data_IF_531062510783
#
_entry.id   IF_531062510783
#
_cell.length_a   1.000
_cell.length_b   1.000
_cell.length_c   1.000
_cell.angle_alpha   90.00
_cell.angle_beta   90.00
_cell.angle_gamma   90.00
#
_symmetry.space_group_name_H-M   'P 1'
#
loop_
_entity.id
_entity.type
_entity.pdbx_description
1 polymer ?
#
# COMPACT_ATOMS: atom_id res chain seq x y z
N UNK A 1 10.36 -13.33 -18.52
CA UNK A 1 11.05 -12.29 -18.09
C UNK A 1 9.74 -11.19 -19.08
N UNK A 2 8.76 -11.60 -18.94
CA UNK A 2 7.35 -10.85 -19.39
C UNK A 2 7.14 -9.48 -18.20
N UNK A 3 7.10 -10.09 -17.16
CA UNK A 3 6.96 -8.51 -16.23
C UNK A 3 7.63 -8.30 -15.29
N UNK A 4 8.02 -7.05 -15.57
CA UNK A 4 9.28 -6.48 -14.45
C UNK A 4 8.26 -5.92 -13.25
N UNK A 5 7.12 -6.40 -13.08
CA UNK A 5 6.35 -5.91 -11.52
C UNK A 5 5.66 -6.95 -11.88
N UNK A 6 5.71 -7.90 -10.05
CA UNK A 6 4.84 -8.83 -9.73
C UNK A 6 4.18 -8.63 -8.62
N UNK A 7 2.82 -8.01 -8.95
CA UNK A 7 2.11 -7.90 -6.98
C UNK A 7 1.45 -9.62 -6.85
N UNK A 8 1.81 -9.61 -5.75
CA UNK A 8 1.11 -10.73 -4.78
C UNK A 8 0.08 -10.30 -4.05
N UNK A 9 -1.32 -11.02 -4.41
CA UNK A 9 -2.67 -10.19 -3.49
C UNK A 9 -2.22 -11.54 -2.60
N UNK A 10 -2.83 -10.93 -1.76
CA UNK A 10 -3.22 -11.55 -0.01
C UNK A 10 -2.34 -12.17 0.61
N UNK A 11 -0.79 -11.43 -0.15
CA UNK A 11 0.75 -12.26 0.45
C UNK A 11 0.96 -12.42 1.69
N UNK A 12 -0.15 -11.81 2.67
CA UNK A 12 0.21 -11.97 4.48
C UNK A 12 -0.54 -13.26 4.26
N UNK A 13 -1.55 -13.78 3.98
CA UNK A 13 -1.91 -14.91 3.94
C UNK A 13 -1.01 -16.41 3.94
N UNK A 14 0.04 -16.10 3.34
CA UNK A 14 0.95 -17.13 3.19
C UNK A 14 1.94 -17.19 4.12
N UNK A 15 2.40 -15.96 4.95
CA UNK A 15 3.22 -15.78 5.58
C UNK A 15 3.21 -17.06 6.52
N UNK A 16 4.66 -17.76 7.12
CA UNK A 16 4.53 -18.74 8.06
C UNK A 16 3.44 -18.60 8.90
N UNK A 17 3.58 -17.27 9.87
CA UNK A 17 2.63 -17.35 11.50
C UNK A 17 1.45 -17.36 11.24
N UNK A 18 1.24 -16.78 10.17
CA UNK A 18 -0.39 -16.48 9.44
C UNK A 18 -0.95 -17.96 9.22
N UNK A 19 -0.44 -18.44 7.83
CA UNK A 19 -0.60 -20.03 8.07
C UNK A 19 -0.36 -20.57 9.42
N UNK A 20 0.22 -20.56 10.36
CA UNK A 20 0.11 -21.36 11.53
C UNK A 20 -1.26 -20.94 11.89
N UNK A 21 -1.59 -19.34 12.09
CA UNK A 21 -2.83 -18.96 13.03
C UNK A 21 -4.21 -18.79 12.69
N UNK A 22 -4.03 -19.08 11.36
CA UNK A 22 -5.33 -19.67 10.17
C UNK A 22 -5.30 -20.88 10.15
N UNK A 23 -4.66 -21.66 9.92
CA UNK A 23 -4.57 -23.48 9.47
C UNK A 23 -3.96 -23.93 10.29
N UNK A 24 -3.68 -24.22 11.33
CA UNK A 24 -2.68 -24.44 12.37
C UNK A 24 -2.54 -24.06 13.86
N UNK A 25 -3.79 -23.66 14.09
CA UNK A 25 -3.67 -22.69 15.60
C UNK A 25 -2.87 -23.58 16.94
N UNK A 26 -2.47 -22.86 17.76
CA UNK A 26 -2.10 -23.28 19.01
C UNK A 26 -3.39 -24.25 19.66
N UNK A 27 -2.79 -25.33 20.24
CA UNK A 27 -3.86 -25.59 21.26
C UNK A 27 -4.79 -24.90 22.47
N UNK A 28 -5.85 -25.28 22.32
CA UNK A 28 -6.41 -24.63 23.64
C UNK A 28 -6.99 -22.83 22.63
N UNK A 29 -6.04 -22.73 21.86
CA UNK A 29 -6.52 -21.32 21.48
C UNK A 29 -7.42 -20.71 20.49
N UNK A 30 -8.27 -21.76 20.79
CA UNK A 30 -9.77 -21.88 19.60
C UNK A 30 -9.55 -21.39 18.06
N UNK A 31 -8.25 -20.71 17.77
CA UNK A 31 -8.09 -20.39 16.00
C UNK A 31 -8.62 -19.62 15.34
N UNK A 32 -8.86 -18.75 14.27
CA UNK A 32 -9.85 -17.52 13.91
C UNK A 32 -10.41 -18.36 13.22
N UNK A 33 -9.91 -19.79 12.58
CA UNK A 33 -11.38 -20.28 11.72
C UNK A 33 -11.56 -21.44 13.01
N UNK A 34 -12.88 -21.68 12.96
CA UNK A 34 -13.27 -22.75 13.80
C UNK A 34 -13.24 -24.16 13.69
N UNK A 35 -13.14 -24.64 12.33
CA UNK A 35 -13.12 -25.54 11.86
C UNK A 35 -11.69 -26.27 12.44
N UNK A 36 -10.77 -25.23 12.01
CA UNK A 36 -9.29 -25.43 12.37
C UNK A 36 -8.59 -25.92 13.78
N UNK A 37 -9.40 -25.94 14.51
CA UNK A 37 -9.41 -26.07 16.00
C UNK A 37 -8.82 -27.49 16.14
N UNK A 38 -8.97 -28.07 15.27
CA UNK A 38 -9.16 -29.61 15.29
C UNK A 38 -7.72 -30.30 14.20
N UNK A 39 -7.42 -29.54 13.57
CA UNK A 39 -5.55 -29.38 12.68
C UNK A 39 -4.35 -28.82 14.08
N UNK A 40 -4.55 -28.39 15.46
CA UNK A 40 -4.04 -27.41 16.19
C UNK A 40 -2.31 -28.20 15.78
N UNK A 41 -1.50 -27.09 16.01
CA UNK A 41 -0.20 -27.88 16.28
C UNK A 41 0.46 -26.94 17.16
N UNK A 42 1.27 -27.54 18.00
CA UNK A 42 2.03 -26.24 18.78
C UNK A 42 3.46 -26.05 17.78
N UNK A 43 4.30 -24.94 18.13
CA UNK A 43 4.64 -24.00 17.36
C UNK A 43 6.00 -24.61 16.93
N UNK A 44 6.35 -25.40 17.78
CA UNK A 44 7.35 -26.68 17.54
C UNK A 44 7.43 -27.43 16.27
N UNK A 45 5.90 -28.71 16.46
CA UNK A 45 5.77 -29.24 15.37
C UNK A 45 5.21 -28.28 14.26
N UNK A 46 5.10 -27.13 14.08
CA UNK A 46 4.68 -26.49 12.97
C UNK A 46 5.49 -26.27 12.47
N UNK A 47 6.84 -25.46 13.07
CA UNK A 47 8.41 -25.06 12.74
C UNK A 47 9.10 -26.41 12.21
N UNK A 48 8.65 -27.97 12.97
CA UNK A 48 9.40 -29.28 12.25
C UNK A 48 8.85 -29.33 10.83
N UNK A 49 7.40 -29.07 10.66
CA UNK A 49 6.74 -29.16 9.64
C UNK A 49 7.33 -28.20 8.22
N UNK A 50 7.23 -26.95 9.16
CA UNK A 50 7.25 -26.02 7.40
C UNK A 50 8.50 -25.28 8.45
N UNK A 51 10.01 -25.48 7.60
CA UNK A 51 10.93 -24.83 8.43
C UNK A 51 11.45 -23.87 8.15
N UNK A 52 10.64 -23.33 6.91
CA UNK A 52 11.37 -22.40 5.79
C UNK A 52 9.77 -21.10 6.03
N UNK A 53 10.36 -19.97 6.08
CA UNK A 53 9.67 -18.69 5.53
C UNK A 53 9.73 -18.99 3.61
N UNK A 54 8.01 -19.16 3.25
CA UNK A 54 8.10 -19.42 1.75
C UNK A 54 8.08 -18.02 1.25
N UNK A 55 7.90 -16.87 1.92
CA UNK A 55 8.30 -15.32 1.58
C UNK A 55 9.91 -15.35 1.19
N UNK A 56 10.42 -15.55 2.19
CA UNK A 56 11.76 -15.13 2.47
C UNK A 56 12.49 -16.66 0.91
N UNK A 57 11.81 -17.68 0.79
CA UNK A 57 12.37 -18.23 -0.25
C UNK A 57 11.95 -17.46 -1.49
N UNK A 58 11.24 -17.34 -1.99
CA UNK A 58 10.47 -16.45 -3.04
C UNK A 58 11.54 -15.27 -3.14
N UNK A 59 11.30 -14.60 -2.48
CA UNK A 59 12.35 -13.68 -2.34
C UNK A 59 13.88 -13.45 -2.51
N UNK A 60 14.51 -14.64 -2.05
CA UNK A 60 15.96 -15.04 -2.54
C UNK A 60 16.11 -15.64 -3.63
N UNK A 61 14.93 -16.43 -4.23
CA UNK A 61 14.95 -16.88 -5.67
C UNK A 61 15.09 -15.90 -6.94
N UNK A 62 13.91 -14.99 -6.64
CA UNK A 62 13.53 -13.45 -7.71
C UNK A 62 14.90 -13.09 -7.46
N UNK A 63 15.71 -12.62 -6.41
CA UNK A 63 17.02 -12.05 -6.70
C UNK A 63 17.99 -12.78 -7.73
N UNK A 64 17.94 -13.58 -7.33
CA UNK A 64 19.19 -15.03 -8.04
C UNK A 64 18.59 -14.86 -9.44
N UNK A 65 17.30 -15.38 -10.07
CA UNK A 65 17.29 -15.96 -11.24
C UNK A 65 16.53 -15.06 -11.63
N UNK A 66 16.02 -13.55 -11.62
CA UNK A 66 15.36 -12.10 -12.17
C UNK A 66 15.27 -11.14 -11.55
N UNK A 67 16.44 -10.46 -11.10
CA UNK A 67 16.96 -9.71 -10.28
C UNK A 67 16.36 -8.03 -11.12
N UNK A 68 15.89 -8.31 -12.38
CA UNK A 68 15.28 -6.82 -12.87
C UNK A 68 13.51 -6.68 -12.15
N UNK A 69 13.27 -7.98 -11.77
CA UNK A 69 11.72 -7.70 -11.13
C UNK A 69 11.47 -7.38 -9.96
N UNK A 70 10.93 -6.45 -9.53
CA UNK A 70 10.06 -5.58 -8.55
C UNK A 70 8.74 -6.64 -8.15
N UNK A 71 8.80 -6.83 -6.63
CA UNK A 71 8.26 -7.52 -5.64
C UNK A 71 7.43 -7.07 -4.83
N UNK A 72 5.74 -6.48 -5.40
CA UNK A 72 5.08 -5.58 -3.96
C UNK A 72 3.93 -6.76 -3.43
N UNK A 73 4.12 -6.74 -2.68
CA UNK A 73 3.06 -7.67 -1.74
C UNK A 73 2.00 -6.75 -1.10
N UNK A 74 0.79 -7.70 -0.89
CA UNK A 74 -0.67 -6.73 -0.45
C UNK A 74 -0.51 -7.72 1.06
N UNK A 75 -0.07 -6.66 1.98
CA UNK A 75 0.07 -7.33 3.53
C UNK A 75 -0.71 -5.88 3.94
N UNK A 76 -1.83 -6.90 5.00
CA UNK A 76 -2.15 -5.49 5.93
C UNK A 76 -1.69 -6.24 7.29
N UNK A 77 -2.81 -5.30 8.36
CA UNK A 77 -3.04 -6.17 9.73
C UNK A 77 -1.19 -5.84 10.48
N UNK A 78 -0.57 -5.18 10.17
CA UNK A 78 0.41 -4.24 10.85
C UNK A 78 1.76 -5.51 10.25
N UNK A 79 1.41 -6.49 8.94
CA UNK A 79 2.64 -7.15 8.42
C UNK A 79 3.75 -6.52 7.83
N UNK A 80 2.95 -5.31 7.40
CA UNK A 80 3.66 -4.42 6.14
C UNK A 80 5.58 -4.33 6.54
N UNK A 81 5.70 -4.01 7.49
CA UNK A 81 6.71 -3.53 7.83
C UNK A 81 7.63 -5.10 8.06
N UNK A 82 7.04 -6.49 8.39
CA UNK A 82 7.54 -7.57 8.43
C UNK A 82 7.69 -8.06 6.63
N UNK A 83 6.95 -7.67 5.59
CA UNK A 83 6.91 -7.94 4.55
C UNK A 83 8.23 -7.14 4.53
N UNK A 84 8.47 -5.72 3.98
CA UNK A 84 9.96 -5.46 3.14
C UNK A 84 11.12 -5.36 4.43
N UNK A 85 10.95 -5.36 5.73
CA UNK A 85 12.54 -5.75 6.36
C UNK A 85 12.51 -7.02 6.76
N UNK A 86 11.53 -8.10 6.86
CA UNK A 86 12.33 -9.23 7.44
C UNK A 86 12.15 -10.17 6.00
N UNK A 87 10.91 -10.21 5.39
CA UNK A 87 11.06 -10.81 4.33
C UNK A 87 11.95 -10.80 3.02
N UNK A 88 12.15 -9.16 2.97
CA UNK A 88 12.70 -8.76 1.87
C UNK A 88 11.89 -8.04 0.33
N UNK A 89 10.69 -7.96 0.62
CA UNK A 89 9.92 -7.51 -0.56
C UNK A 89 10.41 -6.08 -0.84
N UNK A 90 10.50 -5.79 -2.08
CA UNK A 90 10.75 -4.45 -2.25
C UNK A 90 9.47 -3.52 -2.53
N UNK A 91 8.27 -3.72 -2.05
CA UNK A 91 7.56 -2.90 -1.78
C UNK A 91 6.17 -3.72 -1.55
N UNK A 92 5.19 -2.88 -0.67
CA UNK A 92 4.16 -2.87 0.24
C UNK A 92 3.44 -1.70 -0.22
N UNK A 93 1.95 -2.56 0.01
CA UNK A 93 0.70 -1.44 -0.29
C UNK A 93 0.67 -0.41 1.06
N UNK A 94 0.07 0.35 0.59
CA UNK A 94 0.08 1.89 2.16
C UNK A 94 -1.40 2.50 2.43
N UNK A 95 -2.35 1.06 2.52
CA UNK A 95 -3.48 1.41 2.78
C UNK A 95 -3.73 2.40 3.62
N UNK A 96 -2.89 2.22 4.83
CA UNK A 96 -2.97 3.60 5.73
C UNK A 96 -2.67 4.87 5.40
N UNK A 97 -2.27 5.42 4.55
CA UNK A 97 -2.02 6.28 3.50
C UNK A 97 -3.47 6.95 2.76
N UNK A 98 -3.88 5.81 1.91
CA UNK A 98 -5.38 6.12 1.27
C UNK A 98 -6.66 6.58 2.75
N UNK A 99 -6.62 5.31 3.05
CA UNK A 99 -7.99 5.64 4.49
C UNK A 99 -7.53 7.09 5.46
N UNK A 100 -6.30 7.48 5.68
CA UNK A 100 -6.49 8.33 6.37
C UNK A 100 -6.39 9.43 5.89
N UNK A 101 -6.24 9.93 4.61
CA UNK A 101 -6.61 10.87 3.60
C UNK A 101 -8.15 11.17 2.99
N UNK A 102 -8.52 9.58 3.04
CA UNK A 102 -10.21 9.62 2.37
C UNK A 102 -10.95 10.16 3.71
N UNK A 103 -10.37 10.27 5.07
CA UNK A 103 -10.98 10.33 6.33
C UNK A 103 -10.76 11.51 7.02
N UNK A 104 -9.45 12.29 6.48
CA UNK A 104 -9.37 13.50 6.35
C UNK A 104 -8.80 13.90 8.09
N UNK A 105 -7.84 12.19 7.79
CA UNK A 105 -7.33 12.40 9.49
C UNK A 105 -6.15 12.82 9.47
N UNK A 106 -6.09 14.05 9.29
CA UNK A 106 -4.58 14.73 9.00
C UNK A 106 -3.70 14.76 10.17
N UNK A 107 -3.72 14.45 11.35
CA UNK A 107 -3.46 14.95 12.59
C UNK A 107 -2.44 12.86 12.63
N UNK A 108 -3.46 11.73 12.40
CA UNK A 108 -2.58 10.62 12.20
C UNK A 108 -1.59 10.34 11.00
N UNK A 109 -2.01 11.24 10.09
CA UNK A 109 -1.01 10.97 9.31
C UNK A 109 0.05 11.41 9.10
N UNK A 110 -0.10 13.16 10.01
CA UNK A 110 1.11 13.44 10.42
C UNK A 110 2.37 12.64 11.22
N UNK A 111 1.28 12.35 11.98
CA UNK A 111 1.84 11.27 13.40
C UNK A 111 2.57 10.03 12.59
N UNK A 112 1.82 9.27 11.44
CA UNK A 112 2.29 8.35 11.18
C UNK A 112 4.35 8.34 10.56
N UNK A 113 3.99 9.23 9.42
CA UNK A 113 5.44 9.90 8.71
C UNK A 113 5.85 10.17 10.09
N UNK A 114 5.43 11.06 10.71
CA UNK A 114 6.77 11.68 11.83
C UNK A 114 7.59 10.69 12.28
N UNK A 115 6.63 9.58 12.75
CA UNK A 115 7.19 8.48 13.47
C UNK A 115 8.12 7.57 12.69
N UNK A 116 7.81 7.40 11.51
CA UNK A 116 8.49 6.87 10.30
C UNK A 116 9.87 7.20 10.28
N UNK A 117 9.40 8.24 10.04
CA UNK A 117 10.95 8.84 9.93
C UNK A 117 12.07 9.19 11.05
N UNK A 118 11.36 9.23 12.17
CA UNK A 118 12.35 9.22 13.74
C UNK A 118 12.81 7.55 13.49
N UNK A 119 12.01 6.48 13.09
CA UNK A 119 12.34 4.86 13.08
C UNK A 119 13.50 4.68 12.14
N UNK A 120 12.94 4.96 11.09
CA UNK A 120 13.72 4.54 9.52
C UNK A 120 12.91 5.05 8.39
N UNK A 121 13.55 5.87 7.99
CA UNK A 121 13.25 7.00 6.72
C UNK A 121 12.93 5.90 5.48
N UNK A 122 13.82 5.00 5.35
CA UNK A 122 13.61 4.54 4.34
C UNK A 122 12.23 3.46 3.76
N UNK A 123 11.70 3.48 5.35
CA UNK A 123 10.69 2.92 5.17
C UNK A 123 9.68 3.57 4.44
N UNK A 124 9.51 4.86 4.16
CA UNK A 124 8.80 5.40 3.23
C UNK A 124 8.93 4.86 1.54
N UNK A 125 9.87 5.01 1.69
CA UNK A 125 10.40 4.79 -0.12
C UNK A 125 10.31 3.17 -0.33
N UNK A 126 9.10 2.26 0.39
CA UNK A 126 9.23 0.75 0.35
C UNK A 126 7.77 1.02 0.18
N UNK A 127 6.71 1.67 0.37
CA UNK A 127 5.11 2.20 0.15
C UNK A 127 5.00 2.29 -1.21
N UNK A 128 3.93 1.57 -1.52
CA UNK A 128 3.12 2.13 -2.55
C UNK A 128 1.82 2.90 -2.46
N UNK A 129 2.28 4.27 -2.78
CA UNK A 129 0.64 5.11 -2.05
C UNK A 129 -0.35 5.12 -3.40
N UNK A 130 -1.68 5.12 -3.16
CA UNK A 130 -2.83 4.57 -4.14
C UNK A 130 -3.75 5.75 -3.29
N UNK A 131 -4.60 6.27 -4.09
CA UNK A 131 -5.69 6.50 -4.02
C UNK A 131 -7.29 5.61 -4.11
N UNK A 132 -6.80 4.58 -5.01
CA UNK A 132 -7.55 2.81 -4.95
C UNK A 132 -6.72 1.99 -5.93
N UNK A 133 -7.41 0.98 -5.27
CA UNK A 133 -6.49 -0.36 -5.87
C UNK A 133 -8.36 -1.55 -6.29
N UNK A 134 -8.22 -2.40 -6.94
CA UNK A 134 -8.76 -3.59 -7.74
C UNK A 134 -9.97 -3.55 -6.19
N UNK A 135 -9.73 -3.83 -5.33
CA UNK A 135 -10.21 -4.25 -3.22
C UNK A 135 -11.45 -3.06 -3.21
N UNK A 136 -10.74 -1.86 -3.34
CA UNK A 136 -11.47 -0.41 -2.60
C UNK A 136 -12.21 0.23 -3.45
N UNK A 137 -12.94 0.81 -3.10
CA UNK A 137 -14.11 2.09 -4.32
C UNK A 137 -13.14 2.90 -4.78
N UNK A 138 -13.80 3.17 -6.24
CA UNK A 138 -12.71 4.10 -7.23
C UNK A 138 -12.29 5.40 -6.47
N UNK A 139 -11.08 5.73 -6.96
CA UNK A 139 -10.74 6.94 -6.21
C UNK A 139 -11.60 8.34 -6.34
N UNK A 140 -12.39 8.49 -7.58
CA UNK A 140 -13.46 9.29 -7.43
C UNK A 140 -14.73 9.32 -6.89
N UNK A 141 -14.96 7.98 -6.06
CA UNK A 141 -16.17 7.81 -5.18
C UNK A 141 -15.34 8.20 -4.04
N UNK A 142 -13.98 7.37 -3.74
CA UNK A 142 -13.72 7.75 -2.44
C UNK A 142 -13.25 9.55 -2.04
N UNK A 143 -13.29 10.54 -2.94
CA UNK A 143 -12.18 11.57 -2.95
C UNK A 143 -13.17 12.56 -3.37
N UNK A 144 -14.16 12.15 -4.50
CA UNK A 144 -14.59 12.93 -5.44
C UNK A 144 -14.00 13.88 -6.56
N UNK A 145 -14.01 14.86 -7.20
CA UNK A 145 -13.40 15.24 -8.50
C UNK A 145 -12.39 16.58 -7.97
N UNK A 146 -12.95 17.40 -7.07
CA UNK A 146 -12.29 18.52 -6.76
C UNK A 146 -11.20 18.55 -6.02
N UNK A 147 -10.41 19.48 -5.13
CA UNK A 147 -9.32 19.81 -4.33
C UNK A 147 -9.05 19.21 -3.37
N UNK A 148 -9.37 18.15 -3.09
CA UNK A 148 -8.97 16.77 -2.38
C UNK A 148 -8.68 15.92 -2.20
N UNK A 149 -9.32 15.43 -3.85
CA UNK A 149 -8.85 14.32 -4.62
C UNK A 149 -6.98 14.74 -5.46
N UNK A 150 -7.31 16.21 -5.40
CA UNK A 150 -5.99 16.97 -6.57
C UNK A 150 -4.88 16.98 -5.34
N UNK A 151 -5.44 17.50 -3.89
CA UNK A 151 -4.62 17.44 -3.06
C UNK A 151 -4.05 15.94 -2.41
N UNK A 152 -4.83 14.90 -2.18
CA UNK A 152 -4.15 13.61 -1.97
C UNK A 152 -3.46 12.97 -3.13
N UNK A 153 -3.90 13.17 -4.29
CA UNK A 153 -3.13 12.61 -5.62
C UNK A 153 -1.46 13.77 -5.69
N UNK A 154 -1.67 15.03 -5.44
CA UNK A 154 -0.12 15.44 -5.24
C UNK A 154 0.81 14.72 -4.49
N UNK A 155 -0.09 14.89 -2.51
CA UNK A 155 0.50 14.06 -2.18
C UNK A 155 1.44 12.45 -2.36
N UNK A 156 0.52 11.74 -3.13
CA UNK A 156 0.74 10.33 -3.55
C UNK A 156 2.03 10.47 -4.65
N UNK A 157 2.15 11.49 -5.76
CA UNK A 157 3.15 11.36 -6.50
C UNK A 157 4.32 12.12 -5.97
N UNK A 158 4.41 12.92 -4.72
CA UNK A 158 5.75 13.17 -4.34
C UNK A 158 6.16 13.25 -3.11
N UNK A 159 5.43 12.34 -2.47
CA UNK A 159 5.81 11.63 -1.04
C UNK A 159 6.68 10.20 -1.46
N UNK A 160 7.91 9.74 -0.72
CA UNK A 160 8.46 9.06 -0.78
C UNK A 160 7.87 7.49 -1.21
N UNK A 161 8.48 6.59 -1.97
CA UNK A 161 7.92 5.23 -2.60
C UNK A 161 7.47 5.85 -3.85
N UNK A 162 6.45 5.03 -4.42
CA UNK A 162 6.03 4.31 -5.51
C UNK A 162 4.55 4.65 -5.62
N UNK A 163 3.84 6.25 -6.38
CA UNK A 163 2.83 5.70 -6.63
C UNK A 163 2.06 5.31 -7.42
N UNK A 164 0.85 4.63 -7.19
CA UNK A 164 0.12 3.66 -8.10
C UNK A 164 -1.55 4.37 -8.57
N UNK A 165 -1.58 4.61 -9.91
CA UNK A 165 -2.89 4.87 -10.27
C UNK A 165 -3.68 3.95 -10.57
N UNK A 166 -5.00 4.07 -10.23
CA UNK A 166 -6.02 3.02 -10.26
C UNK A 166 -6.28 2.98 -11.34
N UNK A 167 -6.64 1.57 -11.97
CA UNK A 167 -7.83 1.97 -13.81
C UNK A 167 -8.53 2.97 -13.73
N UNK A 168 -8.48 3.51 -14.76
CA UNK A 168 -9.14 4.45 -15.18
C UNK A 168 -9.44 5.91 -14.19
N UNK A 169 -8.38 6.12 -13.53
CA UNK A 169 -8.49 6.89 -12.22
C UNK A 169 -8.23 8.40 -12.80
N UNK A 170 -7.49 8.37 -14.03
CA UNK A 170 -7.28 9.55 -14.60
C UNK A 170 -8.08 10.29 -15.22
N UNK A 171 -9.12 8.96 -16.24
CA UNK A 171 -10.10 9.24 -17.04
C UNK A 171 -11.91 9.65 -16.02
N UNK A 172 -11.38 9.10 -14.24
CA UNK A 172 -12.58 9.71 -13.40
C UNK A 172 -13.87 9.09 -13.63
N UNK A 173 -13.11 7.17 -13.83
CA UNK A 173 -14.50 6.51 -13.97
C UNK A 173 -14.88 6.26 -12.66
N UNK A 174 -16.19 6.29 -12.81
CA UNK A 174 -16.88 5.47 -11.28
C UNK A 174 -17.09 4.11 -10.94
N UNK A 175 -17.42 3.22 -12.11
CA UNK A 175 -17.90 2.02 -12.01
C UNK A 175 -16.77 1.56 -11.53
N UNK A 176 -16.75 0.64 -10.21
CA UNK A 176 -15.90 -0.19 -9.49
C UNK A 176 -16.77 -1.52 -10.23
N UNK A 177 -15.08 -2.42 -10.97
CA UNK A 177 -15.46 -4.21 -11.44
C UNK A 177 -14.28 -4.53 -10.71
N UNK A 178 -14.19 -5.97 -10.11
CA UNK A 178 -13.24 -6.85 -9.62
C UNK A 178 -13.09 -7.42 -10.86
N UNK A 179 -12.10 -8.53 -10.33
CA UNK A 179 -11.33 -9.37 -11.51
C UNK A 179 -12.08 -10.59 -11.48
N UNK A 180 -13.09 -10.75 -11.14
CA UNK A 180 -14.01 -11.55 -11.54
C UNK A 180 -15.43 -10.92 -12.97
N UNK A 181 -14.98 -9.81 -13.03
CA UNK A 181 -16.08 -8.92 -14.59
C UNK A 181 -14.85 -9.48 -15.75
N UNK A 182 -15.84 -9.76 -16.56
CA UNK A 182 -15.14 -10.00 -17.74
C UNK A 182 -15.20 -8.84 -18.34
N UNK A 183 -16.19 -7.56 -18.18
CA UNK A 183 -15.83 -6.17 -18.80
C UNK A 183 -16.87 -5.33 -17.84
N UNK A 184 -16.69 -4.30 -17.80
CA UNK A 184 -17.08 -3.06 -17.63
C UNK A 184 -18.71 -3.31 -18.51
N UNK A 185 -19.76 -3.10 -17.13
CA UNK A 185 -21.00 -2.66 -17.34
C UNK A 185 -21.68 -1.29 -17.82
N UNK A 186 -21.37 -0.21 -17.52
CA UNK A 186 -21.34 1.10 -17.79
C UNK A 186 -20.37 1.71 -18.98
N UNK A 187 -21.06 2.17 -19.63
CA UNK A 187 -20.68 3.35 -21.14
C UNK A 187 -20.31 4.53 -20.77
N UNK A 188 -18.84 4.45 -19.93
CA UNK A 188 -18.17 5.84 -18.82
C UNK A 188 -17.62 6.64 -20.11
N UNK A 189 -17.75 7.97 -20.41
CA UNK A 189 -17.19 8.44 -20.97
C UNK A 189 -16.00 9.52 -20.00
N UNK A 190 -14.76 9.62 -20.96
CA UNK A 190 -13.59 10.13 -19.65
C UNK A 190 -14.48 11.45 -19.83
N UNK A 191 -13.68 12.04 -18.34
CA UNK A 191 -13.95 13.29 -17.63
C UNK A 191 -12.90 14.28 -18.28
N UNK A 192 -13.14 15.16 -19.30
CA UNK A 192 -12.02 15.87 -20.19
C UNK A 192 -11.32 17.08 -19.09
N UNK A 193 -12.89 17.61 -17.99
CA UNK A 193 -12.06 18.51 -17.20
C UNK A 193 -10.78 17.91 -16.15
N UNK A 194 -11.05 17.10 -15.53
CA UNK A 194 -10.28 16.10 -14.66
C UNK A 194 -9.11 15.80 -15.86
N UNK A 195 -9.61 14.88 -16.26
CA UNK A 195 -7.71 14.62 -17.42
C UNK A 195 -6.72 15.68 -17.50
N UNK A 196 -7.50 17.26 -17.86
CA UNK A 196 -6.81 18.40 -18.23
C UNK A 196 -6.11 18.92 -17.00
N UNK A 197 -7.15 19.01 -15.64
CA UNK A 197 -6.36 18.94 -14.62
C UNK A 197 -4.98 17.96 -14.15
N UNK A 198 -5.40 16.97 -14.74
CA UNK A 198 -3.85 15.84 -14.60
C UNK A 198 -2.50 16.33 -15.22
N UNK A 199 -2.97 16.59 -16.47
CA UNK A 199 -2.00 16.98 -17.19
C UNK A 199 -1.56 18.44 -16.81
N UNK A 200 -1.98 19.29 -16.29
CA UNK A 200 -1.22 20.77 -15.65
C UNK A 200 -0.91 20.26 -14.20
N UNK A 201 -1.59 19.64 -13.82
CA UNK A 201 -0.88 19.84 -11.68
C UNK A 201 -0.25 18.65 -11.93
N UNK A 202 -0.46 17.21 -12.17
CA UNK A 202 -0.03 15.99 -11.71
C UNK A 202 0.81 15.61 -12.50
N UNK A 203 1.29 15.52 -14.06
CA UNK A 203 2.47 15.20 -14.79
C UNK A 203 3.18 15.93 -14.73
N UNK A 204 3.26 16.92 -14.58
CA UNK A 204 4.87 17.77 -14.49
C UNK A 204 5.26 17.19 -13.15
N UNK A 205 5.14 17.20 -12.14
CA UNK A 205 5.49 16.00 -10.63
C UNK A 205 5.76 14.98 -11.54
N UNK A 206 5.25 14.22 -11.85
CA UNK A 206 5.59 12.55 -12.01
C UNK A 206 6.67 12.58 -12.86
N UNK A 207 7.20 13.89 -14.17
CA UNK A 207 8.14 13.95 -14.75
C UNK A 207 9.43 14.22 -14.09
N UNK A 208 9.12 14.58 -12.77
CA UNK A 208 10.18 14.83 -11.66
C UNK A 208 10.51 13.47 -10.63
N UNK A 209 9.61 12.87 -10.76
CA UNK A 209 8.82 11.75 -9.64
C UNK A 209 10.99 11.75 -8.90
N UNK A 210 11.77 11.66 -9.91
CA UNK A 210 12.98 11.23 -9.29
C UNK A 210 13.61 11.94 -8.44
N UNK A 211 12.73 13.02 -7.94
CA UNK A 211 13.19 14.39 -6.77
C UNK A 211 12.74 13.75 -5.69
N UNK A 212 11.38 12.98 -6.11
CA UNK A 212 10.44 12.73 -4.63
C UNK A 212 10.56 10.91 -4.50
N UNK A 213 11.19 10.45 -5.13
CA UNK A 213 11.10 9.00 -4.94
C UNK A 213 11.24 8.78 -3.41
N UNK A 214 12.61 9.15 -3.04
CA UNK A 214 13.53 8.86 -2.11
C UNK A 214 13.24 9.88 -0.71
N UNK A 215 13.68 8.85 0.33
CA UNK A 215 13.18 9.80 1.46
C UNK A 215 14.35 10.80 1.74
N UNK A 216 15.87 10.66 1.54
CA UNK A 216 16.97 11.44 1.91
C UNK A 216 16.88 12.97 1.88
N UNK A 217 16.28 13.66 0.63
CA UNK A 217 15.72 14.68 0.51
C UNK A 217 14.10 15.28 1.48
N UNK A 218 13.87 14.14 1.76
CA UNK A 218 11.93 14.47 2.34
C UNK A 218 12.44 15.14 3.74
N UNK A 219 11.48 16.21 4.23
CA UNK A 219 11.32 17.08 5.36
C UNK A 219 10.27 16.90 5.76
N UNK A 220 9.38 16.80 7.27
CA UNK A 220 8.11 16.87 7.38
C UNK A 220 8.21 18.25 8.35
N UNK A 221 7.12 19.09 8.00
CA UNK A 221 6.89 20.52 8.71
C UNK A 221 6.04 20.50 9.77
N UNK A 222 5.88 20.81 10.82
CA UNK A 222 4.92 21.23 11.15
C UNK A 222 4.18 22.60 10.68
N UNK A 223 2.71 22.74 10.46
CA UNK A 223 1.87 24.23 10.26
C UNK A 223 1.88 25.05 11.67
N UNK A 224 2.67 25.98 12.03
CA UNK A 224 2.47 26.64 13.15
C UNK A 224 1.93 27.72 13.00
N UNK A 225 0.69 28.14 14.19
CA UNK A 225 -0.02 29.32 13.55
C UNK A 225 0.69 30.38 14.42
N UNK A 226 0.12 31.75 13.90
CA UNK A 226 1.10 33.18 15.05
C UNK A 226 1.41 33.07 15.94
N UNK A 227 0.44 31.75 16.68
CA UNK A 227 0.71 32.05 18.46
C UNK A 227 1.96 30.98 18.47
N UNK A 228 2.19 30.31 17.63
CA UNK A 228 3.32 29.30 17.76
C UNK A 228 2.80 27.85 18.21
N UNK A 229 1.50 27.51 17.78
CA UNK A 229 0.68 26.28 18.19
C UNK A 229 0.63 25.45 16.68
N UNK A 230 1.06 24.25 16.89
CA UNK A 230 0.55 23.15 15.84
C UNK A 230 -0.72 23.18 15.23
N UNK A 231 -0.97 23.58 14.05
CA UNK A 231 -2.17 23.77 13.50
C UNK A 231 -2.65 21.98 12.80
N UNK A 232 -3.18 21.26 13.47
CA UNK A 232 -3.09 19.64 13.37
C UNK A 232 -4.05 19.30 12.25
N UNK A 233 -5.13 20.42 12.06
CA UNK A 233 -6.10 20.06 10.60
C UNK A 233 -5.47 20.53 9.19
N UNK A 234 -4.18 20.57 9.35
CA UNK A 234 -3.20 21.15 7.89
C UNK A 234 -2.10 20.08 7.94
N UNK A 235 -1.61 19.74 6.55
CA UNK A 235 -1.38 18.59 6.45
C UNK A 235 -0.02 19.11 4.64
#
# INVERSE_FOLDING_TARGET
RQFKVIRFDAAMTLAKRHVQRLWFPEPGSGGDIPSRANFSMTGADFDAAIPAEFWREVVDRVAKEVPDTLLLAEAFWMMESYFVRTLGMHRVYNSAFMNMLKMEENSKFYEMIAKTLEFDPRILQRFVNFLSNPDEDTAIAQFGKGDKYFGATILMVTLPGLPMFAHAQIEGFEEKYGMEYRRAYWDETPDEDLITRHKELIFPLMKKRYLYAGAGNFRLFPFMNPDGHQVDSVF
#
